data_IF_515590303673
#
_entry.id   IF_515590303673
#
_cell.length_a   1.000
_cell.length_b   1.000
_cell.length_c   1.000
_cell.angle_alpha   90.00
_cell.angle_beta   90.00
_cell.angle_gamma   90.00
#
_symmetry.space_group_name_H-M   'P 1'
#
loop_
_entity.id
_entity.type
_entity.pdbx_description
1 polymer ?
#
# COMPACT_ATOMS: atom_id res chain seq x y z
N UNK A 1 -8.51 21.24 8.22
CA UNK A 1 -7.60 19.79 7.01
C UNK A 1 -7.87 18.25 7.62
N UNK A 2 -8.42 17.63 6.59
CA UNK A 2 -8.84 16.04 7.45
C UNK A 2 -7.18 15.00 7.89
N UNK A 3 -7.33 15.12 9.27
CA UNK A 3 -6.02 14.76 9.53
C UNK A 3 -6.06 12.72 9.12
N UNK A 4 -5.58 12.70 8.16
CA UNK A 4 -5.38 11.31 7.00
C UNK A 4 -3.73 10.99 7.47
N UNK A 5 -3.55 9.57 8.30
CA UNK A 5 -2.72 9.02 8.25
C UNK A 5 -2.22 7.74 7.34
N UNK A 6 -1.24 7.90 6.99
CA UNK A 6 -0.59 7.01 5.90
C UNK A 6 -0.38 5.82 6.47
N UNK A 7 -0.68 4.63 6.33
CA UNK A 7 -0.82 3.73 6.59
C UNK A 7 0.58 2.24 6.12
N UNK A 8 0.20 2.14 5.17
CA UNK A 8 1.82 1.99 4.40
C UNK A 8 1.75 2.43 2.46
N UNK A 9 2.34 2.86 1.92
CA UNK A 9 2.73 2.82 0.53
C UNK A 9 3.16 1.69 0.14
N UNK A 10 2.97 0.92 -1.22
CA UNK A 10 3.44 0.15 -1.93
C UNK A 10 3.92 0.82 -3.44
N UNK A 11 5.28 0.81 -3.23
CA UNK A 11 6.10 1.19 -4.55
C UNK A 11 6.60 -0.17 -5.13
N UNK A 12 6.79 0.28 -6.69
CA UNK A 12 7.55 -0.48 -7.52
C UNK A 12 8.37 0.31 -8.38
N UNK A 13 9.91 -0.78 -8.62
CA UNK A 13 10.93 -0.54 -9.60
C UNK A 13 11.73 -1.01 -10.18
N UNK A 14 11.65 -0.95 -11.29
CA UNK A 14 12.66 -1.98 -12.74
C UNK A 14 13.78 -1.77 -12.49
N UNK A 15 14.53 -2.40 -11.32
CA UNK A 15 16.13 -1.98 -10.98
C UNK A 15 17.04 -2.72 -11.57
N UNK A 16 16.50 -3.92 -12.69
CA UNK A 16 17.46 -4.51 -13.50
C UNK A 16 16.89 -5.50 -14.61
N UNK A 17 17.35 -6.00 -15.95
CA UNK A 17 16.23 -6.60 -16.82
C UNK A 17 16.20 -8.30 -16.08
N UNK A 18 17.35 -8.40 -15.51
CA UNK A 18 16.76 -9.89 -14.78
C UNK A 18 17.78 -9.91 -13.50
N UNK A 19 17.22 -10.48 -12.41
CA UNK A 19 17.85 -10.78 -11.32
C UNK A 19 18.54 -12.14 -11.20
N UNK A 20 19.32 -12.83 -10.72
CA UNK A 20 19.90 -14.72 -10.12
C UNK A 20 19.59 -14.49 -9.19
N UNK A 21 18.52 -14.41 -8.34
CA UNK A 21 17.80 -15.09 -7.31
C UNK A 21 18.64 -15.52 -6.38
N UNK A 22 18.99 -17.31 -7.19
CA UNK A 22 19.65 -17.77 -6.03
C UNK A 22 21.12 -17.34 -5.89
N UNK A 23 22.03 -16.66 -6.69
CA UNK A 23 23.33 -16.08 -6.71
C UNK A 23 23.12 -15.06 -5.73
N UNK A 24 22.34 -14.36 -5.85
CA UNK A 24 22.04 -13.03 -4.49
C UNK A 24 22.40 -13.68 -3.81
N UNK A 25 21.17 -14.27 -3.08
CA UNK A 25 20.89 -14.87 -1.83
C UNK A 25 22.40 -15.89 -1.62
N UNK A 26 22.91 -16.47 -1.91
CA UNK A 26 24.22 -17.03 -1.48
C UNK A 26 25.30 -15.83 -1.13
N UNK A 27 25.08 -14.76 -2.00
CA UNK A 27 26.46 -13.33 -1.51
C UNK A 27 25.92 -12.50 -0.53
N UNK A 28 24.82 -12.55 -0.47
CA UNK A 28 24.32 -11.40 -0.02
C UNK A 28 23.70 -11.45 1.30
N UNK A 29 24.30 -11.75 3.02
CA UNK A 29 23.71 -11.70 4.03
C UNK A 29 22.75 -11.12 4.29
N UNK A 30 21.17 -11.50 4.87
CA UNK A 30 20.34 -10.94 5.71
C UNK A 30 19.17 -11.08 4.77
N UNK A 31 19.73 -11.34 2.80
CA UNK A 31 18.57 -11.39 2.02
C UNK A 31 17.99 -12.98 2.45
N UNK A 32 16.42 -13.20 2.44
CA UNK A 32 15.84 -14.15 2.73
C UNK A 32 15.36 -14.83 1.51
N UNK A 33 15.83 -16.08 0.92
CA UNK A 33 15.18 -16.76 -0.41
C UNK A 33 14.80 -18.17 0.51
N UNK A 34 13.13 -18.39 0.44
CA UNK A 34 12.40 -19.99 0.19
C UNK A 34 12.10 -20.16 -1.26
N UNK A 35 12.38 -20.97 -1.55
CA UNK A 35 11.68 -21.14 -3.48
C UNK A 35 10.58 -21.89 -2.91
N UNK A 36 10.20 -22.81 -1.89
CA UNK A 36 8.66 -23.16 -1.50
C UNK A 36 7.68 -22.35 -1.10
N UNK A 37 8.56 -21.20 -0.55
CA UNK A 37 7.57 -20.02 -0.31
C UNK A 37 7.14 -18.79 -1.29
N UNK A 38 8.16 -18.84 -1.62
CA UNK A 38 8.16 -17.11 -2.63
C UNK A 38 8.93 -17.41 -3.50
N UNK A 39 8.98 -16.94 -4.78
CA UNK A 39 10.13 -17.17 -6.21
C UNK A 39 11.06 -16.09 -6.04
N UNK A 40 11.20 -15.29 -5.24
CA UNK A 40 11.85 -13.58 -4.71
C UNK A 40 12.30 -13.99 -3.62
N UNK A 41 13.21 -12.51 -3.82
CA UNK A 41 14.16 -12.30 -2.01
C UNK A 41 13.18 -11.05 -1.71
N UNK A 42 13.03 -11.58 -0.35
CA UNK A 42 12.68 -10.52 0.66
C UNK A 42 13.96 -10.08 1.18
N UNK A 43 14.24 -8.63 1.66
CA UNK A 43 15.07 -8.11 2.13
C UNK A 43 13.99 -7.19 2.86
N UNK A 44 14.04 -7.32 4.78
CA UNK A 44 13.86 -6.53 5.85
C UNK A 44 14.28 -5.47 5.87
N UNK A 45 14.11 -4.01 6.14
CA UNK A 45 14.67 -2.88 6.96
C UNK A 45 14.34 -3.06 7.46
N UNK A 46 15.49 -2.16 8.70
CA UNK A 46 14.79 -2.04 10.24
C UNK A 46 14.31 -0.53 10.16
N UNK A 47 15.01 0.49 9.96
CA UNK A 47 14.83 2.21 9.73
C UNK A 47 15.30 2.56 8.39
N UNK A 48 14.16 2.80 7.28
CA UNK A 48 12.77 2.53 7.68
C UNK A 48 12.20 1.15 7.80
N UNK A 49 11.29 0.66 8.64
CA UNK A 49 10.55 -0.34 8.87
C UNK A 49 9.95 -1.03 7.48
N UNK A 50 10.46 -1.24 6.38
CA UNK A 50 9.81 -1.57 5.38
C UNK A 50 10.45 -2.80 4.49
N UNK A 51 9.94 -3.54 3.90
CA UNK A 51 10.27 -4.73 3.31
C UNK A 51 10.57 -4.83 1.98
N UNK A 52 11.19 -5.03 0.53
CA UNK A 52 11.47 -4.93 -0.15
C UNK A 52 11.70 -6.58 -0.76
N UNK A 53 11.07 -6.85 -2.21
CA UNK A 53 10.80 -8.32 -2.20
C UNK A 53 11.46 -7.60 -3.98
N UNK A 54 12.33 -9.27 -4.60
CA UNK A 54 13.18 -8.48 -5.66
C UNK A 54 12.82 -10.07 -6.50
N UNK A 55 12.61 -9.56 -7.56
CA UNK A 55 11.81 -10.74 -8.26
C UNK A 55 13.00 -10.78 -9.54
N UNK A 56 12.76 -12.30 -10.38
CA UNK A 56 14.18 -12.79 -11.00
C UNK A 56 13.78 -11.88 -12.56
N UNK A 57 12.68 -11.24 -12.88
CA UNK A 57 12.31 -10.44 -13.75
C UNK A 57 13.27 -8.54 -13.73
N UNK A 58 13.73 -8.76 -12.05
CA UNK A 58 14.62 -7.17 -12.06
C UNK A 58 13.28 -6.34 -11.36
N UNK A 59 12.27 -6.83 -10.85
CA UNK A 59 11.46 -6.41 -10.31
C UNK A 59 11.77 -5.71 -8.99
N UNK A 60 11.68 -4.93 -8.31
CA UNK A 60 11.81 -4.64 -6.72
C UNK A 60 10.03 -3.84 -6.19
N UNK A 61 9.60 -4.87 -5.32
CA UNK A 61 8.70 -4.26 -4.49
C UNK A 61 8.93 -3.61 -3.10
N UNK A 62 8.85 -2.39 -2.43
CA UNK A 62 8.76 -1.73 -1.45
C UNK A 62 7.57 -1.58 -0.72
N UNK A 63 7.17 -2.08 0.42
CA UNK A 63 5.72 -2.28 0.85
C UNK A 63 6.75 -1.85 2.79
N UNK A 64 5.58 -1.33 3.57
CA UNK A 64 5.61 -0.96 5.12
C UNK A 64 6.10 1.05 5.04
N UNK A 65 6.62 0.78 3.75
CA UNK A 65 7.01 2.78 4.07
C UNK A 65 5.53 3.41 4.36
N UNK A 66 5.91 4.47 4.76
CA UNK A 66 4.89 5.49 5.31
C UNK A 66 4.86 7.03 4.36
N UNK A 67 5.57 7.38 4.03
CA UNK A 67 6.52 7.97 3.60
C UNK A 67 7.23 7.88 1.79
N UNK A 68 7.30 8.66 0.79
CA UNK A 68 8.10 8.67 -0.75
C UNK A 68 9.37 8.71 0.00
N UNK A 69 10.38 9.43 0.98
CA UNK A 69 11.39 9.34 1.24
C UNK A 69 11.88 8.14 1.52
N UNK A 70 11.49 7.21 2.48
CA UNK A 70 11.27 6.00 3.34
C UNK A 70 11.67 5.21 2.31
N UNK A 71 10.79 4.97 1.12
CA UNK A 71 10.51 4.44 -0.29
C UNK A 71 12.05 4.46 -1.15
N UNK A 72 12.16 6.01 -1.47
CA UNK A 72 13.73 6.13 -2.03
C UNK A 72 15.13 5.55 -1.26
N UNK A 73 14.95 5.84 -0.28
CA UNK A 73 16.40 5.56 0.76
C UNK A 73 16.04 4.02 0.83
N UNK A 74 15.18 3.40 0.87
CA UNK A 74 15.59 1.92 0.62
C UNK A 74 15.73 0.95 -0.50
N UNK A 75 15.25 1.56 -1.51
CA UNK A 75 15.33 1.08 -3.02
C UNK A 75 17.00 1.63 -3.14
N UNK A 76 17.11 2.76 -3.15
CA UNK A 76 18.65 2.93 -2.96
C UNK A 76 19.71 2.58 -2.22
N UNK A 77 19.09 1.96 -0.87
CA UNK A 77 19.83 1.02 -0.30
C UNK A 77 20.19 -0.78 -0.60
N UNK A 78 18.93 -1.33 -1.17
CA UNK A 78 18.68 -2.61 -1.67
C UNK A 78 20.05 -2.43 -3.14
N UNK A 79 19.73 -1.38 -3.35
CA UNK A 79 20.33 -0.92 -4.92
C UNK A 79 22.06 -1.17 -4.91
N UNK A 80 22.30 -0.85 -3.92
CA UNK A 80 23.80 0.02 -3.38
C UNK A 80 24.44 -1.69 -3.21
N UNK A 81 23.70 -2.61 -1.89
CA UNK A 81 24.08 -3.87 -1.64
C UNK A 81 24.13 -4.62 -2.62
N UNK A 82 23.19 -4.48 -3.86
CA UNK A 82 23.62 -5.69 -5.35
C UNK A 82 24.24 -5.36 -5.65
N UNK A 83 24.68 -3.89 -5.89
CA UNK A 83 26.11 -3.65 -6.76
C UNK A 83 27.08 -3.85 -5.85
N UNK A 84 27.65 -3.51 -4.82
CA UNK A 84 28.73 -4.39 -4.12
C UNK A 84 29.00 -5.67 -4.42
N UNK A 85 27.88 -6.40 -4.03
CA UNK A 85 28.19 -7.78 -4.70
C UNK A 85 28.39 -8.33 -6.22
N UNK A 86 28.65 -6.97 -7.33
CA UNK A 86 29.13 -7.47 -8.61
C UNK A 86 27.70 -8.10 -9.25
N UNK A 87 26.34 -7.34 -8.91
CA UNK A 87 25.15 -7.26 -9.52
C UNK A 87 24.67 -6.11 -10.49
N UNK A 88 24.84 -6.59 -11.97
CA UNK A 88 24.58 -5.41 -12.70
C UNK A 88 22.99 -4.73 -12.61
N UNK A 89 23.02 -3.72 -11.85
CA UNK A 89 21.41 -2.51 -11.93
C UNK A 89 21.74 -1.81 -13.13
N UNK A 90 20.58 -1.08 -13.00
CA UNK A 90 20.18 -0.06 -13.98
C UNK A 90 20.81 1.75 -13.31
N UNK A 91 21.19 2.14 -14.13
CA UNK A 91 21.88 3.50 -13.83
C UNK A 91 20.74 4.37 -13.54
N UNK A 92 19.70 4.26 -13.67
CA UNK A 92 17.95 4.99 -13.34
C UNK A 92 16.97 3.94 -13.10
N UNK A 93 16.65 4.23 -11.94
CA UNK A 93 15.54 2.98 -11.06
C UNK A 93 14.48 4.04 -10.71
N UNK A 94 13.41 4.43 -11.97
CA UNK A 94 12.24 5.04 -11.52
C UNK A 94 11.14 4.39 -10.31
N UNK A 95 10.79 5.08 -9.61
CA UNK A 95 9.89 4.69 -8.83
C UNK A 95 8.53 5.08 -8.78
N UNK A 96 7.14 3.92 -8.94
CA UNK A 96 5.75 4.28 -9.49
C UNK A 96 5.52 4.06 -7.69
N UNK A 97 4.37 4.44 -7.35
CA UNK A 97 3.53 4.05 -6.18
C UNK A 97 2.73 3.22 -6.86
N UNK A 98 1.81 2.11 -6.47
CA UNK A 98 1.04 1.03 -6.98
C UNK A 98 -0.14 1.24 -6.00
N UNK A 99 0.10 1.63 -5.09
CA UNK A 99 -1.41 1.95 -3.75
C UNK A 99 -0.54 2.58 -2.29
N UNK A 100 -1.55 3.11 -2.23
CA UNK A 100 -1.32 3.78 -0.97
C UNK A 100 -2.86 3.60 0.09
N UNK A 101 -1.88 2.81 1.03
CA UNK A 101 -3.34 2.53 1.76
C UNK A 101 -2.94 3.73 3.78
N UNK A 102 -4.66 4.79 3.43
CA UNK A 102 -4.89 5.86 4.42
C UNK A 102 -5.55 5.30 5.47
N UNK A 103 -5.75 6.11 7.13
CA UNK A 103 -6.87 5.56 7.62
C UNK A 103 -7.06 6.95 8.02
N UNK A 104 -8.57 7.00 8.45
CA UNK A 104 -9.17 8.32 8.45
C UNK A 104 -9.80 7.77 10.13
N UNK A 105 -9.62 8.27 11.37
CA UNK A 105 -10.95 8.41 12.15
C UNK A 105 -11.94 9.76 12.53
N UNK A 106 -13.29 9.19 12.09
CA UNK A 106 -14.46 10.47 12.72
C UNK A 106 -14.91 10.89 13.64
N UNK A 107 -13.98 9.67 14.81
CA UNK A 107 -14.11 9.98 16.15
C UNK A 107 -15.63 9.87 16.87
N UNK A 108 -16.45 9.03 16.00
CA UNK A 108 -17.46 8.85 16.58
C UNK A 108 -18.76 7.24 15.87
N UNK A 109 -19.21 6.97 16.74
CA UNK A 109 -19.79 5.52 16.37
C UNK A 109 -20.29 5.81 15.28
N UNK A 110 -20.74 4.87 13.86
CA UNK A 110 -21.52 4.78 12.52
C UNK A 110 -22.38 3.41 12.20
N UNK A 111 -23.79 3.96 12.45
CA UNK A 111 -24.53 2.96 11.84
C UNK A 111 -24.67 2.74 10.07
N UNK A 112 -23.77 1.48 10.27
CA UNK A 112 -22.86 1.18 8.79
C UNK A 112 -24.29 0.47 7.68
N UNK A 113 -25.58 0.14 7.94
CA UNK A 113 -26.91 0.06 7.63
C UNK A 113 -27.51 1.14 7.07
N UNK A 114 -27.54 2.08 7.79
CA UNK A 114 -27.75 3.54 7.17
C UNK A 114 -27.15 4.24 6.40
N UNK A 115 -25.60 3.97 6.50
CA UNK A 115 -24.84 4.57 5.31
C UNK A 115 -24.69 3.81 4.04
N UNK A 116 -24.95 2.53 3.81
CA UNK A 116 -24.93 1.63 2.82
C UNK A 116 -26.22 2.09 1.82
N UNK A 117 -27.49 2.71 2.67
CA UNK A 117 -28.99 2.82 2.25
C UNK A 117 -28.44 4.50 1.42
N UNK A 118 -27.79 4.93 2.16
CA UNK A 118 -27.57 6.54 1.52
C UNK A 118 -26.29 6.55 0.71
N UNK A 119 -25.63 5.28 0.49
CA UNK A 119 -24.49 5.73 -0.30
C UNK A 119 -24.49 4.63 -1.83
N UNK A 120 -25.75 4.35 -1.86
CA UNK A 120 -26.53 3.71 -3.48
C UNK A 120 -25.84 2.15 -2.88
N UNK A 121 -26.79 1.14 -3.21
CA UNK A 121 -26.39 -0.54 -3.12
C UNK A 121 -25.48 -0.90 -4.30
N UNK A 122 -25.41 -0.03 -5.36
CA UNK A 122 -24.62 -0.68 -6.44
C UNK A 122 -23.28 -0.63 -6.01
N UNK A 123 -22.71 0.10 -5.26
CA UNK A 123 -20.90 0.68 -4.93
C UNK A 123 -20.58 0.43 -3.54
N UNK A 124 -22.41 -0.40 -3.09
CA UNK A 124 -21.63 -0.88 -1.46
C UNK A 124 -22.00 -2.50 -1.18
N UNK A 125 -20.82 -3.00 -1.09
CA UNK A 125 -21.48 -4.34 -0.37
C UNK A 125 -20.81 -4.52 1.34
N UNK A 126 -22.12 -5.00 1.81
CA UNK A 126 -21.80 -5.90 3.25
C UNK A 126 -21.92 -7.30 3.26
N UNK A 127 -20.79 -7.67 3.57
CA UNK A 127 -20.27 -9.13 3.28
C UNK A 127 -20.37 -8.87 4.84
N UNK A 128 -20.98 -8.92 6.19
CA UNK A 128 -20.85 -9.02 7.60
C UNK A 128 -20.12 -10.35 7.89
N UNK A 129 -20.47 -11.64 7.37
CA UNK A 129 -20.37 -12.49 7.77
C UNK A 129 -18.54 -12.82 7.38
N UNK A 130 -17.91 -12.14 6.11
CA UNK A 130 -16.69 -12.15 6.11
C UNK A 130 -15.99 -11.16 6.33
N UNK A 131 -16.39 -9.54 6.27
CA UNK A 131 -15.57 -8.47 6.38
C UNK A 131 -16.82 -7.65 7.78
N UNK A 132 -16.01 -7.34 9.21
CA UNK A 132 -16.92 -6.80 9.77
C UNK A 132 -16.87 -5.09 9.82
N UNK A 133 -17.40 -4.66 8.32
CA UNK A 133 -17.11 -3.05 7.76
C UNK A 133 -17.93 -3.61 5.97
N UNK A 134 -18.45 -1.56 6.28
CA UNK A 134 -18.83 -1.70 4.65
C UNK A 134 -17.87 -1.00 3.87
N UNK A 135 -17.77 -1.93 2.74
CA UNK A 135 -17.01 -1.61 1.51
C UNK A 135 -17.53 -0.33 0.13
N UNK A 136 -16.83 0.46 0.41
CA UNK A 136 -18.00 1.42 -0.90
C UNK A 136 -16.45 1.74 -1.74
N UNK A 137 -16.77 1.67 -3.23
CA UNK A 137 -15.95 1.59 -4.15
C UNK A 137 -16.19 2.91 -5.02
N UNK A 138 -15.39 3.81 -4.91
CA UNK A 138 -15.28 5.36 -6.00
C UNK A 138 -14.14 5.22 -7.15
N UNK A 139 -14.76 4.55 -8.25
CA UNK A 139 -14.46 4.28 -9.53
C UNK A 139 -13.35 5.58 -9.88
N UNK A 140 -14.11 6.45 -10.09
CA UNK A 140 -13.43 7.79 -10.33
C UNK A 140 -12.61 8.44 -9.75
N UNK A 141 -12.00 7.99 -8.45
CA UNK A 141 -10.57 7.86 -7.84
C UNK A 141 -9.79 6.78 -8.04
N UNK A 142 -10.39 5.62 -8.49
CA UNK A 142 -9.76 4.12 -8.12
C UNK A 142 -9.89 4.16 -6.75
N UNK A 143 -10.21 4.49 -5.89
CA UNK A 143 -10.46 4.45 -4.12
C UNK A 143 -11.37 3.40 -4.03
N UNK A 144 -11.21 2.30 -2.62
CA UNK A 144 -11.93 1.74 -1.97
C UNK A 144 -12.04 2.03 -0.77
N UNK A 145 -13.08 2.56 0.39
CA UNK A 145 -13.13 3.08 1.26
C UNK A 145 -13.81 2.00 2.13
N UNK A 146 -13.27 1.39 3.24
CA UNK A 146 -13.23 0.22 4.11
C UNK A 146 -13.97 0.81 5.74
N UNK A 147 -15.21 1.20 6.04
CA UNK A 147 -15.96 1.71 6.48
C UNK A 147 -16.16 1.11 7.61
N UNK A 148 -15.94 1.01 9.34
CA UNK A 148 -16.34 0.36 10.40
C UNK A 148 -17.04 1.27 11.40
N UNK A 149 -17.66 0.42 11.99
CA UNK A 149 -19.21 1.10 12.76
C UNK A 149 -18.12 1.74 14.13
N UNK A 150 -16.94 1.34 14.45
CA UNK A 150 -16.44 2.42 15.19
C UNK A 150 -15.85 3.48 14.65
N UNK A 151 -16.64 4.35 13.37
CA UNK A 151 -16.10 5.60 12.64
C UNK A 151 -14.37 5.45 11.86
N UNK A 152 -13.59 4.08 12.12
CA UNK A 152 -12.37 4.40 11.50
C UNK A 152 -12.88 4.08 10.00
N UNK A 153 -12.36 4.58 9.20
CA UNK A 153 -11.89 4.49 7.97
C UNK A 153 -10.64 4.20 7.07
N UNK A 154 -10.56 2.92 5.90
CA UNK A 154 -9.22 2.65 5.15
C UNK A 154 -9.28 2.99 3.85
N UNK A 155 -8.72 3.55 3.63
CA UNK A 155 -8.80 4.12 2.04
C UNK A 155 -7.51 3.12 1.67
N UNK A 156 -8.09 2.66 0.23
CA UNK A 156 -6.93 1.65 -0.21
C UNK A 156 -7.45 1.81 -1.99
N UNK A 157 -6.24 1.36 -2.78
CA UNK A 157 -6.52 1.52 -4.16
C UNK A 157 -6.02 2.66 -5.15
N UNK A 158 -5.73 3.77 -4.17
CA UNK A 158 -5.07 5.15 -4.78
C UNK A 158 -3.35 5.19 -4.60
N UNK A 159 -3.24 5.95 -5.83
CA UNK A 159 -1.51 6.24 -6.14
C UNK A 159 -1.08 7.26 -5.98
N UNK A 160 -1.74 8.41 -5.13
CA UNK A 160 -1.86 9.92 -4.86
C UNK A 160 -2.63 10.09 -3.32
N UNK A 161 -2.06 10.79 -2.54
CA UNK A 161 -2.67 10.77 -1.00
C UNK A 161 -3.59 11.93 -1.18
N UNK A 162 -3.55 12.86 -2.29
CA UNK A 162 -4.53 13.81 -2.42
C UNK A 162 -6.04 13.33 -2.70
N UNK A 163 -6.10 11.72 -3.74
CA UNK A 163 -7.09 11.10 -4.12
C UNK A 163 -7.29 10.41 -2.88
N UNK A 164 -7.27 9.79 -1.92
CA UNK A 164 -7.40 9.44 -0.55
C UNK A 164 -7.99 10.14 0.09
N UNK A 165 -7.31 11.66 0.27
CA UNK A 165 -8.20 13.00 1.10
C UNK A 165 -9.19 12.92 0.25
N UNK A 166 -9.36 13.43 -1.17
CA UNK A 166 -10.33 13.62 -1.62
C UNK A 166 -11.41 12.43 -1.69
N UNK A 167 -11.37 11.45 -1.37
CA UNK A 167 -12.40 10.45 -1.37
C UNK A 167 -12.87 10.30 0.27
N UNK A 168 -12.05 10.70 1.20
CA UNK A 168 -12.33 11.05 2.67
C UNK A 168 -13.68 12.14 2.80
N UNK A 169 -13.27 12.80 1.95
CA UNK A 169 -13.89 14.31 1.69
C UNK A 169 -15.31 13.86 1.65
N UNK A 170 -15.18 13.13 0.04
CA UNK A 170 -16.39 12.84 -0.09
C UNK A 170 -17.19 12.10 0.69
N UNK A 171 -16.79 11.34 1.05
CA UNK A 171 -17.71 10.24 2.20
C UNK A 171 -18.13 10.73 3.18
N UNK A 172 -17.23 11.68 3.82
CA UNK A 172 -17.68 12.66 4.91
C UNK A 172 -19.29 13.86 4.51
N UNK A 173 -18.82 14.01 3.44
CA UNK A 173 -20.08 15.37 2.77
C UNK A 173 -21.73 14.15 2.82
N UNK A 174 -21.47 13.14 2.38
CA UNK A 174 -22.33 12.11 2.01
C UNK A 174 -22.60 11.62 3.09
N UNK A 175 -22.14 11.46 4.45
CA UNK A 175 -22.63 11.24 5.92
C UNK A 175 -23.14 12.16 6.91
N UNK A 176 -22.71 13.49 6.41
CA UNK A 176 -23.18 14.42 7.51
C UNK A 176 -24.50 14.92 7.44
N UNK A 177 -25.32 14.83 6.32
CA UNK A 177 -26.87 14.41 6.22
C UNK A 177 -26.82 13.34 6.96
N UNK A 178 -26.81 12.39 7.66
CA UNK A 178 -27.43 11.47 7.86
C UNK A 178 -27.43 11.82 9.40
N UNK A 179 -29.10 11.28 9.71
CA UNK A 179 -28.47 11.35 11.45
C UNK A 179 -28.02 10.18 11.98
N UNK A 180 -27.09 10.09 12.44
CA UNK A 180 -25.96 8.99 12.89
C UNK A 180 -25.68 8.85 13.96
#
# INVERSE_FOLDING_TARGET
MTNITVENIIAYSKIADALDIEKISEKAPGFMYDPNEFTGLTIKLNAPNVAILLFPDGKAICTGAKNLDDIDFSIKEVVNKLRRIGIKIKSKTDIEIQNIIASFDLGKELNLSSISKALNIENTSIEQDKFPGLVYKMDELGATLLIFSSGKIVCIGVKKLEDASKAIEILKEKISTLEI
#
